data_IF_982740486089
#
_entry.id   IF_982740486089
#
_cell.length_a   1.000
_cell.length_b   1.000
_cell.length_c   1.000
_cell.angle_alpha   90.00
_cell.angle_beta   90.00
_cell.angle_gamma   90.00
#
_symmetry.space_group_name_H-M   'P 1'
#
loop_
_entity.id
_entity.type
_entity.pdbx_description
1 polymer ?
#
# COMPACT_ATOMS: atom_id res chain seq x y z
N UNK A 1 -25.19 -9.71 -5.96
CA UNK A 1 -24.97 -8.49 -5.38
C UNK A 1 -24.40 -8.60 -4.11
N UNK A 2 -22.82 -8.58 -4.12
CA UNK A 2 -22.00 -8.40 -2.85
C UNK A 2 -22.23 -7.22 -1.85
N UNK A 3 -22.86 -7.75 -1.13
CA UNK A 3 -23.45 -6.91 0.03
C UNK A 3 -22.23 -6.22 0.62
N UNK A 4 -21.31 -5.08 0.90
CA UNK A 4 -20.19 -4.41 0.84
C UNK A 4 -20.33 -4.34 2.62
N UNK A 5 -18.85 -5.00 3.03
CA UNK A 5 -18.93 -5.80 4.62
C UNK A 5 -18.10 -4.46 4.72
N UNK A 6 -17.43 -3.19 4.48
CA UNK A 6 -17.24 -2.12 4.75
C UNK A 6 -18.74 -1.07 5.35
N UNK A 7 -18.47 -1.14 6.69
CA UNK A 7 -19.52 -0.11 7.58
C UNK A 7 -19.70 1.61 6.64
N UNK A 8 -18.49 2.25 6.38
CA UNK A 8 -18.73 3.54 6.13
C UNK A 8 -17.31 3.79 5.07
N UNK A 9 -17.51 3.56 3.71
CA UNK A 9 -16.59 3.05 2.11
C UNK A 9 -16.24 4.54 2.08
N UNK A 10 -17.10 5.76 2.10
CA UNK A 10 -16.66 6.84 1.64
C UNK A 10 -15.76 7.92 3.06
N UNK A 11 -16.29 7.21 3.96
CA UNK A 11 -15.58 7.65 5.52
C UNK A 11 -13.78 7.10 5.41
N UNK A 12 -13.88 6.04 5.47
CA UNK A 12 -12.80 5.13 4.89
C UNK A 12 -11.65 5.93 3.77
N UNK A 13 -12.15 5.61 2.56
CA UNK A 13 -11.84 6.85 1.67
C UNK A 13 -10.90 7.96 1.40
N UNK A 14 -11.96 8.48 2.57
CA UNK A 14 -11.69 10.14 2.88
C UNK A 14 -9.88 9.76 3.98
N UNK A 15 -10.70 8.95 4.89
CA UNK A 15 -9.02 8.68 5.88
C UNK A 15 -7.70 8.15 4.68
N UNK A 16 -8.19 7.41 4.25
CA UNK A 16 -7.03 6.85 3.38
C UNK A 16 -6.11 8.38 2.28
N UNK A 17 -7.60 8.69 1.91
CA UNK A 17 -7.15 10.00 0.85
C UNK A 17 -5.75 11.09 1.31
N UNK A 18 -5.99 10.69 3.15
CA UNK A 18 -4.71 11.74 3.74
C UNK A 18 -3.71 11.23 3.83
N UNK A 19 -3.50 9.80 3.94
CA UNK A 19 -2.12 9.47 4.23
C UNK A 19 -1.69 8.61 3.00
N UNK A 20 -2.68 8.65 1.23
CA UNK A 20 -2.04 7.85 0.42
C UNK A 20 -2.40 8.70 -0.89
N UNK A 21 -1.40 9.07 -1.63
CA UNK A 21 -1.82 9.78 -3.04
C UNK A 21 -2.82 8.17 -3.93
N UNK A 22 -4.29 8.51 -3.86
CA UNK A 22 -4.63 7.19 -4.14
C UNK A 22 -4.83 7.41 -6.21
N UNK A 23 -4.14 6.21 -6.57
CA UNK A 23 -4.55 6.02 -8.26
C UNK A 23 -5.93 6.08 -9.01
N UNK A 24 -6.57 5.42 -8.27
CA UNK A 24 -7.96 4.62 -9.03
C UNK A 24 -8.93 4.52 -7.75
N UNK A 25 -9.77 5.71 -6.96
CA UNK A 25 -10.59 5.27 -5.86
C UNK A 25 -11.48 4.14 -5.67
N UNK A 26 -11.92 3.71 -7.31
CA UNK A 26 -12.89 2.60 -7.52
C UNK A 26 -12.16 0.92 -7.11
N UNK A 27 -11.49 1.05 -8.08
CA UNK A 27 -10.30 -0.04 -7.69
C UNK A 27 -9.80 -0.29 -6.71
N UNK A 28 -9.70 0.67 -5.69
CA UNK A 28 -9.03 0.61 -4.10
C UNK A 28 -10.41 0.54 -3.59
N UNK A 29 -11.48 1.11 -3.88
CA UNK A 29 -12.53 0.54 -2.94
C UNK A 29 -12.84 -0.56 -3.01
N UNK A 30 -13.28 -1.11 -4.49
CA UNK A 30 -13.60 -2.69 -4.54
C UNK A 30 -12.31 -3.93 -4.01
N UNK A 31 -11.48 -3.36 -4.09
CA UNK A 31 -9.95 -4.29 -2.82
C UNK A 31 -10.71 -4.30 -1.66
N UNK A 32 -11.04 -3.65 -1.48
CA UNK A 32 -11.26 -3.03 -0.04
C UNK A 32 -12.49 -3.90 0.62
N UNK A 33 -13.16 -3.51 -0.09
CA UNK A 33 -14.48 -4.82 -0.16
C UNK A 33 -14.38 -5.97 -0.01
N UNK A 34 -14.09 -6.59 -1.05
CA UNK A 34 -12.72 -8.02 -0.97
C UNK A 34 -12.19 -8.76 0.09
N UNK A 35 -10.97 -7.06 0.61
CA UNK A 35 -10.36 -7.76 1.70
C UNK A 35 -10.27 -6.88 2.91
N UNK A 36 -11.54 -7.05 3.99
CA UNK A 36 -11.71 -6.00 4.73
C UNK A 36 -10.70 -5.99 5.27
N UNK A 37 -9.80 -6.54 6.05
CA UNK A 37 -8.60 -6.92 7.03
C UNK A 37 -7.42 -5.69 6.09
N UNK A 38 -7.37 -5.71 4.72
CA UNK A 38 -6.85 -4.60 4.09
C UNK A 38 -6.44 -2.85 4.66
N UNK A 39 -8.27 -2.75 5.19
CA UNK A 39 -7.83 -0.99 5.54
C UNK A 39 -7.19 -0.87 6.67
N UNK A 40 -7.18 -2.14 7.66
CA UNK A 40 -6.41 -1.64 8.93
C UNK A 40 -4.77 -1.56 8.73
N UNK A 41 -4.50 -2.33 7.85
CA UNK A 41 -3.11 -2.93 7.82
C UNK A 41 -2.40 -1.76 6.40
N UNK A 42 -3.46 -1.00 5.62
CA UNK A 42 -2.93 0.28 5.05
C UNK A 42 -2.52 1.34 6.03
N UNK A 43 -3.42 1.59 7.12
CA UNK A 43 -2.97 2.15 8.31
C UNK A 43 -1.63 2.09 9.25
N UNK A 44 -1.27 0.71 9.34
CA UNK A 44 -0.17 0.20 9.65
C UNK A 44 0.81 0.39 9.11
N UNK A 45 0.69 -0.23 7.31
CA UNK A 45 2.15 0.21 6.44
C UNK A 45 2.21 1.70 6.34
N UNK A 46 1.29 2.76 6.52
CA UNK A 46 1.90 4.32 6.25
C UNK A 46 2.75 4.35 7.57
N UNK A 47 1.70 4.18 8.84
CA UNK A 47 2.30 3.94 10.49
C UNK A 47 4.15 3.66 9.91
N UNK A 48 4.67 2.75 9.38
CA UNK A 48 5.95 1.99 9.23
C UNK A 48 6.77 2.86 8.49
N UNK A 49 6.01 3.35 7.45
CA UNK A 49 6.49 3.67 5.86
C UNK A 49 7.05 5.12 6.58
N UNK A 50 6.11 5.73 7.09
CA UNK A 50 6.59 7.27 8.10
C UNK A 50 8.19 6.92 9.11
N UNK A 51 8.25 5.81 9.36
CA UNK A 51 9.43 5.77 10.20
C UNK A 51 10.92 5.41 9.69
N UNK A 52 11.00 4.71 8.35
CA UNK A 52 11.98 4.57 7.28
C UNK A 52 12.19 5.59 6.74
N UNK A 53 11.03 6.24 6.06
CA UNK A 53 10.93 7.25 4.46
C UNK A 53 10.54 8.90 4.81
N UNK A 54 10.17 8.81 6.56
CA UNK A 54 9.37 10.03 6.61
C UNK A 54 8.20 10.20 6.12
N UNK A 55 8.26 11.40 5.60
CA UNK A 55 6.30 11.77 4.74
C UNK A 55 6.45 12.23 3.28
N UNK A 56 7.59 11.10 3.13
CA UNK A 56 7.82 10.92 1.96
C UNK A 56 6.30 10.20 1.25
N UNK A 57 5.68 10.54 -0.23
CA UNK A 57 4.58 10.33 -0.89
C UNK A 57 4.36 8.85 -0.93
N UNK A 58 3.02 8.31 -0.93
CA UNK A 58 3.17 7.05 -0.97
C UNK A 58 1.92 6.80 -2.20
N UNK A 59 1.85 6.00 -3.07
CA UNK A 59 1.21 6.20 -4.11
C UNK A 59 0.44 4.80 -3.64
N UNK A 60 -1.48 4.93 -3.66
CA UNK A 60 -1.75 3.24 -3.78
C UNK A 60 -2.50 2.97 -4.48
N UNK A 61 -1.94 2.01 -5.41
CA UNK A 61 -2.41 1.71 -6.74
C UNK A 61 -2.86 0.24 -6.96
N UNK A 62 -3.70 -0.28 -8.11
CA UNK A 62 -3.82 -1.70 -7.96
C UNK A 62 -2.74 -2.21 -9.26
N UNK A 63 -1.81 -3.40 -8.81
CA UNK A 63 -1.41 -3.60 -9.90
C UNK A 63 -1.73 -5.12 -10.58
N UNK A 64 -1.81 -5.63 -11.63
CA UNK A 64 -2.27 -6.67 -12.17
C UNK A 64 -0.93 -7.43 -13.14
N UNK A 65 -0.60 -8.99 -12.64
CA UNK A 65 -0.19 -9.46 -13.27
C UNK A 65 -0.47 -10.25 -14.16
N UNK A 66 0.84 -10.10 -15.65
CA UNK A 66 -0.47 -10.19 -16.70
C UNK A 66 0.08 -11.57 -16.98
N UNK A 67 1.26 -12.19 -16.84
CA UNK A 67 2.18 -13.31 -16.72
C UNK A 67 1.01 -14.33 -15.78
N UNK A 68 0.71 -14.11 -14.81
CA UNK A 68 -0.09 -15.16 -14.22
C UNK A 68 -1.39 -14.36 -13.62
N UNK A 69 -2.40 -14.23 -14.50
CA UNK A 69 -3.25 -13.81 -14.09
C UNK A 69 -4.84 -14.37 -13.12
N UNK A 70 -4.17 -15.58 -12.95
CA UNK A 70 -4.90 -15.99 -11.74
C UNK A 70 -4.40 -15.79 -10.22
N UNK A 71 -3.52 -15.09 -10.49
CA UNK A 71 -3.17 -14.68 -8.73
C UNK A 71 -3.95 -13.47 -8.53
N UNK A 72 -4.79 -12.55 -9.58
CA UNK A 72 -5.58 -11.94 -9.40
C UNK A 72 -4.92 -10.63 -9.60
N UNK A 73 -5.50 -9.38 -8.70
CA UNK A 73 -5.15 -7.93 -8.96
C UNK A 73 -4.68 -8.10 -7.36
N UNK A 74 -3.19 -7.02 -7.24
CA UNK A 74 -2.49 -6.46 -5.44
C UNK A 74 -2.66 -5.30 -5.62
N UNK A 75 -2.49 -4.89 -4.26
CA UNK A 75 -2.59 -3.63 -3.95
C UNK A 75 -1.09 -3.47 -3.42
N UNK A 76 -0.71 -1.85 -4.53
CA UNK A 76 0.63 -1.43 -4.01
C UNK A 76 0.59 -0.30 -3.00
N UNK A 77 1.59 -0.16 -2.08
CA UNK A 77 1.76 0.80 -1.46
C UNK A 77 3.27 1.59 -2.13
N UNK A 78 2.99 2.18 -3.02
CA UNK A 78 4.56 2.33 -3.98
C UNK A 78 4.75 3.97 -2.91
N UNK A 79 5.78 3.86 -2.38
CA UNK A 79 6.83 5.17 -2.11
C UNK A 79 7.50 5.84 -2.79
N UNK A 80 6.74 7.33 -2.85
CA UNK A 80 7.56 8.15 -3.82
C UNK A 80 8.73 8.84 -3.14
N UNK A 81 10.01 8.83 -3.30
CA UNK A 81 10.89 8.75 -2.54
C UNK A 81 11.91 9.78 -3.28
N UNK A 82 12.61 11.04 -2.80
CA UNK A 82 13.91 11.75 -3.39
C UNK A 82 15.27 10.89 -2.99
N UNK A 83 15.15 9.50 -2.19
CA UNK A 83 16.58 9.65 -1.36
C UNK A 83 17.54 8.86 -3.37
N UNK A 84 18.42 9.03 -2.29
CA UNK A 84 19.13 7.97 -3.74
C UNK A 84 19.22 6.42 -3.02
N UNK A 85 19.62 6.22 -4.96
CA UNK A 85 19.28 4.50 -4.55
C UNK A 85 19.72 3.96 -3.40
N UNK A 86 21.01 3.82 -2.74
CA UNK A 86 21.53 3.10 -1.83
C UNK A 86 20.75 3.70 -0.45
N UNK A 87 20.50 4.33 -0.28
CA UNK A 87 19.92 4.60 1.05
C UNK A 87 18.43 4.38 0.95
N UNK A 88 17.42 4.67 -0.20
CA UNK A 88 16.09 4.29 -0.24
C UNK A 88 16.14 2.45 0.17
N UNK A 89 17.16 1.94 -0.86
CA UNK A 89 17.35 0.52 -0.54
C UNK A 89 17.67 0.03 1.02
N UNK A 90 18.78 0.93 1.69
CA UNK A 90 18.80 0.40 3.08
C UNK A 90 17.58 1.00 3.66
N UNK A 91 16.60 1.82 3.47
CA UNK A 91 15.40 2.34 3.91
C UNK A 91 14.62 0.87 3.95
N UNK A 92 14.49 0.35 2.74
CA UNK A 92 13.24 -0.74 2.61
C UNK A 92 13.70 -1.91 3.35
N UNK A 93 15.29 -2.43 2.95
CA UNK A 93 15.19 -3.14 4.14
C UNK A 93 15.24 -3.36 5.13
N UNK A 94 15.37 -1.89 5.94
CA UNK A 94 15.56 -1.78 7.28
C UNK A 94 13.57 -2.46 7.96
N UNK A 95 12.99 -1.34 6.80
CA UNK A 95 11.55 -1.60 6.68
C UNK A 95 11.09 -3.05 6.90
N UNK A 96 11.43 -3.63 5.76
CA UNK A 96 11.37 -5.13 5.59
C UNK A 96 11.85 -5.84 6.57
N UNK A 97 13.09 -5.81 7.09
CA UNK A 97 13.29 -6.61 8.03
C UNK A 97 12.94 -6.99 9.95
N UNK A 98 12.62 -5.28 9.72
CA UNK A 98 11.94 -5.13 10.89
C UNK A 98 10.51 -5.10 11.23
N UNK A 99 9.78 -4.94 10.12
CA UNK A 99 7.97 -5.38 10.10
C UNK A 99 7.38 -5.92 9.09
N UNK A 100 7.88 -5.50 7.87
CA UNK A 100 6.69 -6.34 7.00
C UNK A 100 7.12 -7.40 6.70
N UNK A 101 8.01 -8.20 6.32
CA UNK A 101 8.23 -9.45 6.40
C UNK A 101 7.53 -10.60 7.69
N UNK A 102 7.73 -9.94 8.44
CA UNK A 102 6.62 -10.32 9.51
C UNK A 102 5.61 -10.09 9.76
N UNK A 103 4.90 -9.15 9.33
CA UNK A 103 3.11 -8.69 9.57
C UNK A 103 3.22 -9.07 7.76
N UNK A 104 3.48 -9.48 6.88
CA UNK A 104 3.23 -9.75 5.73
C UNK A 104 2.74 -11.53 5.67
N UNK A 105 3.33 -12.57 7.00
CA UNK A 105 2.76 -13.46 6.83
C UNK A 105 2.20 -13.71 8.04
N UNK A 106 1.11 -12.72 8.55
CA UNK A 106 -0.07 -12.45 9.29
C UNK A 106 -1.15 -12.08 8.55
N UNK A 107 -1.35 -11.99 7.26
CA UNK A 107 -1.96 -11.08 6.33
C UNK A 107 -2.52 -12.15 5.43
N UNK A 108 -3.68 -12.05 4.89
CA UNK A 108 -4.33 -12.63 3.49
C UNK A 108 -4.37 -11.72 2.19
N UNK A 109 -4.41 -10.58 2.69
CA UNK A 109 -4.62 -9.26 1.98
C UNK A 109 -3.55 -9.39 0.97
N UNK A 110 -3.55 -9.83 -0.36
CA UNK A 110 -2.95 -9.32 -1.47
C UNK A 110 -2.22 -7.72 -1.62
N UNK A 111 -1.28 -7.46 -0.32
CA UNK A 111 -0.34 -6.26 -0.45
C UNK A 111 0.80 -5.98 -0.49
N UNK A 112 1.25 -5.21 -1.30
CA UNK A 112 2.75 -5.00 -1.38
C UNK A 112 3.28 -3.91 -1.38
N UNK A 113 4.31 -3.46 -0.41
CA UNK A 113 4.95 -1.99 -0.30
C UNK A 113 6.62 -2.31 -1.20
N UNK A 114 6.80 -1.19 -2.05
CA UNK A 114 7.51 -1.05 -2.73
C UNK A 114 7.97 0.86 -2.79
N UNK A 115 8.93 1.23 -3.44
CA UNK A 115 9.71 2.48 -3.52
C UNK A 115 9.85 2.91 -5.57
N UNK A 116 9.71 3.85 -5.90
CA UNK A 116 10.60 4.30 -7.02
C UNK A 116 10.80 5.78 -6.45
N UNK A 117 11.84 6.04 -7.39
CA UNK A 117 13.10 7.11 -7.38
C UNK A 117 11.66 8.22 -8.29
N UNK A 118 11.35 9.36 -7.54
CA UNK A 118 10.65 10.64 -8.36
C UNK A 118 11.95 11.36 -8.65
N UNK A 119 12.17 11.76 -9.83
CA UNK A 119 13.13 12.92 -9.97
C UNK A 119 12.81 14.38 -9.66
N UNK A 120 14.05 14.38 -8.88
CA UNK A 120 13.77 16.23 -8.38
C UNK A 120 13.40 17.05 -9.69
N UNK A 121 12.58 17.60 -10.40
CA UNK A 121 12.24 18.84 -11.01
C UNK A 121 13.13 19.93 -10.65
#
# INVERSE_FOLDING_TARGET
MAQSTLKHPRALMRELAREYQIADEDEVLAFLERHPDAAPLLFDIRSNIRRYFGDDAVRLDMSYDLEWPEDGPEMVANIQTPLRSADAIDSWRQLGRDWWFKKRGETAAPILVSFEHVRRV
#
